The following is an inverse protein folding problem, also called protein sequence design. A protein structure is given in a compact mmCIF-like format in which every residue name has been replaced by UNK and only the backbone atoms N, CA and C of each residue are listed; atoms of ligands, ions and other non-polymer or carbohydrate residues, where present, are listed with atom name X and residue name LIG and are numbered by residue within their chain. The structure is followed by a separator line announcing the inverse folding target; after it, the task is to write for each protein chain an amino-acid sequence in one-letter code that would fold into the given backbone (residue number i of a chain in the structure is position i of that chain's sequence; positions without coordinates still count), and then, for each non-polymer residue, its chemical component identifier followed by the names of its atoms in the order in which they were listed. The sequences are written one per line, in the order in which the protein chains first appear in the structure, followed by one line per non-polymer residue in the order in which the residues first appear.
data_IF_483818397386
#
_entry.id   IF_483818397386
#
_cell.length_a   1.000
_cell.length_b   1.000
_cell.length_c   1.000
_cell.angle_alpha   90.00
_cell.angle_beta   90.00
_cell.angle_gamma   90.00
#
_symmetry.space_group_name_H-M   'P 1'
#
loop_
_entity.id
_entity.type
_entity.pdbx_description
1 polymer ?
#
# COMPACT_ATOMS: atom_id res chain seq x y z
N UNK A 1 -11.31 -11.19 2.35
CA UNK A 1 -11.22 -10.27 1.43
C UNK A 1 -12.22 -9.34 1.83
N UNK A 2 -11.68 -8.06 1.75
CA UNK A 2 -12.89 -6.49 2.29
C UNK A 2 -12.27 -5.92 1.05
N UNK A 3 -13.27 -5.37 -0.02
CA UNK A 3 -12.63 -4.51 -1.12
C UNK A 3 -13.84 -3.28 -0.78
N UNK A 4 -13.37 -2.23 -1.29
CA UNK A 4 -13.39 -1.15 -1.51
C UNK A 4 -13.71 -0.43 -2.78
N UNK A 5 -14.93 0.04 -2.86
CA UNK A 5 -15.23 0.19 -4.33
C UNK A 5 -15.64 1.83 -4.52
N UNK A 6 -16.20 2.55 -5.47
CA UNK A 6 -17.00 4.26 -5.48
C UNK A 6 -15.97 4.75 -6.87
N UNK A 7 -16.44 5.87 -7.23
CA UNK A 7 -16.01 6.81 -8.12
C UNK A 7 -14.40 7.11 -7.86
N UNK A 8 -13.71 7.48 -8.73
CA UNK A 8 -12.46 8.93 -8.37
C UNK A 8 -12.98 9.69 -7.15
N UNK A 9 -12.06 10.38 -6.82
CA UNK A 9 -12.36 11.33 -5.76
C UNK A 9 -13.14 10.87 -4.41
N UNK A 10 -14.26 9.28 -4.57
CA UNK A 10 -14.91 9.18 -3.25
C UNK A 10 -13.94 9.00 -2.22
N UNK A 11 -13.01 8.95 -1.88
CA UNK A 11 -12.41 8.90 -0.48
C UNK A 11 -11.68 7.67 -0.26
N UNK A 12 -11.98 6.75 -0.93
CA UNK A 12 -10.77 5.47 -0.99
C UNK A 12 -9.36 5.11 -0.10
N UNK A 13 -8.75 5.81 -1.20
CA UNK A 13 -7.07 5.85 -0.74
C UNK A 13 -7.30 7.08 0.36
N UNK A 14 -7.84 7.94 0.94
CA UNK A 14 -7.98 8.35 2.00
C UNK A 14 -8.04 7.40 2.90
N UNK A 15 -9.29 6.51 3.29
CA UNK A 15 -9.93 5.98 4.21
C UNK A 15 -8.77 4.60 4.10
N UNK A 16 -8.36 4.27 3.30
CA UNK A 16 -7.21 3.08 3.26
C UNK A 16 -6.15 3.52 3.95
N UNK A 17 -5.45 4.95 3.73
CA UNK A 17 -4.39 5.38 4.47
C UNK A 17 -4.43 5.74 6.03
N UNK A 18 -5.79 6.48 6.16
CA UNK A 18 -6.36 6.11 7.56
C UNK A 18 -6.14 4.91 8.57
N UNK A 19 -6.99 3.98 7.49
CA UNK A 19 -6.75 2.68 8.43
C UNK A 19 -5.43 2.52 8.57
N UNK A 20 -4.70 2.47 7.73
CA UNK A 20 -2.97 1.91 8.14
C UNK A 20 -2.41 3.13 8.75
N UNK A 21 -2.74 4.16 9.70
CA UNK A 21 -2.28 5.32 10.65
C UNK A 21 -1.10 5.78 9.40
N UNK A 22 -1.50 6.12 8.06
CA UNK A 22 -0.89 6.45 7.19
C UNK A 22 -0.49 8.36 7.19
N UNK A 23 -1.83 8.57 7.77
CA UNK A 23 -2.44 10.13 7.78
C UNK A 23 -2.31 10.54 9.14
N UNK A 24 -1.77 12.18 8.83
CA UNK A 24 -1.49 13.46 10.42
C UNK A 24 -3.20 12.81 10.88
N UNK A 25 -2.74 12.56 12.32
CA UNK A 25 -3.90 12.33 13.24
C UNK A 25 -4.88 13.89 13.22
N UNK A 26 -4.10 14.97 12.85
CA UNK A 26 -4.81 16.08 12.65
C UNK A 26 -6.17 16.36 11.82
N UNK A 27 -7.30 16.95 12.51
CA UNK A 27 -8.16 16.57 11.70
C UNK A 27 -9.00 15.61 11.48
N UNK A 28 -8.68 13.98 11.87
CA UNK A 28 -8.98 12.68 11.91
C UNK A 28 -9.93 12.69 13.21
N UNK A 29 -11.52 12.42 12.85
CA UNK A 29 -12.20 12.00 14.36
C UNK A 29 -12.75 10.82 14.10
N UNK A 30 -13.40 9.83 15.65
CA UNK A 30 -13.38 8.78 15.37
C UNK A 30 -12.04 7.82 15.99
N UNK A 31 -12.42 6.39 16.03
CA UNK A 31 -11.82 5.49 16.63
C UNK A 31 -11.62 4.21 15.48
N UNK A 32 -10.33 3.49 15.73
CA UNK A 32 -10.08 2.46 15.03
C UNK A 32 -9.70 1.23 16.08
N UNK A 33 -10.61 0.55 16.10
CA UNK A 33 -10.13 -0.89 17.15
C UNK A 33 -9.66 -1.84 16.06
N UNK A 34 -9.05 -2.58 17.01
CA UNK A 34 -8.03 -4.25 16.29
C UNK A 34 -8.80 -4.87 17.20
N UNK A 35 -9.16 -6.03 16.96
CA UNK A 35 -9.72 -7.23 17.85
C UNK A 35 -10.37 -6.77 19.28
N UNK A 36 -11.60 -5.28 18.99
CA UNK A 36 -11.86 -5.04 19.90
C UNK A 36 -11.03 -3.93 20.54
N UNK A 37 -9.80 -3.94 20.25
CA UNK A 37 -8.75 -3.30 21.23
C UNK A 37 -8.66 -1.63 20.66
N UNK A 38 -8.16 -0.70 21.34
CA UNK A 38 -7.13 0.69 20.58
C UNK A 38 -5.85 0.07 19.70
N UNK A 39 -6.20 0.63 18.99
CA UNK A 39 -4.70 0.13 17.82
C UNK A 39 -3.29 0.44 18.77
N UNK A 40 -2.09 -0.38 18.80
CA UNK A 40 -1.68 -1.05 19.75
C UNK A 40 -0.21 -0.05 19.31
N UNK A 41 0.94 0.10 19.85
CA UNK A 41 1.84 0.93 19.02
C UNK A 41 2.59 0.40 18.32
N UNK A 42 2.60 -1.18 18.62
CA UNK A 42 2.90 -2.26 17.78
C UNK A 42 2.17 -2.94 16.21
N UNK A 43 1.45 -1.52 15.92
CA UNK A 43 0.04 -1.86 14.56
C UNK A 43 0.98 -1.28 13.38
N UNK A 44 1.78 -1.12 13.39
CA UNK A 44 2.46 -0.52 12.25
C UNK A 44 3.68 -1.87 11.67
N UNK A 45 4.05 -3.05 12.44
CA UNK A 45 4.44 -3.96 12.28
C UNK A 45 3.89 -5.19 12.43
N UNK A 46 2.56 -5.14 12.12
CA UNK A 46 1.48 -6.54 12.04
C UNK A 46 1.35 -5.71 10.95
N UNK A 47 0.81 -4.85 10.16
CA UNK A 47 0.27 -4.28 9.02
C UNK A 47 2.04 -4.57 7.90
N UNK A 48 1.06 -4.70 6.75
CA UNK A 48 2.04 -4.34 5.44
C UNK A 48 0.86 -3.23 4.33
N UNK A 49 1.43 -2.55 3.87
CA UNK A 49 0.97 -1.28 3.16
C UNK A 49 1.45 -1.74 1.48
N UNK A 50 0.77 -1.91 0.44
CA UNK A 50 0.83 -1.94 -0.73
C UNK A 50 0.28 -0.23 -1.34
N UNK A 51 1.21 0.81 -1.94
CA UNK A 51 0.74 1.60 -2.38
C UNK A 51 0.20 1.80 -3.94
N UNK A 52 -0.36 2.74 -4.48
CA UNK A 52 -1.00 2.84 -5.47
C UNK A 52 0.10 3.46 -6.57
N UNK A 53 1.04 4.19 -5.67
CA UNK A 53 2.04 4.32 -7.08
C UNK A 53 2.97 3.35 -6.78
N UNK A 54 4.19 2.97 -8.09
CA UNK A 54 4.79 1.69 -7.46
C UNK A 54 6.12 2.76 -7.06
N UNK A 55 6.75 2.27 -5.80
CA UNK A 55 8.07 3.28 -5.09
C UNK A 55 9.05 1.77 -4.78
N UNK A 56 10.01 1.45 -5.94
CA UNK A 56 11.31 0.05 -5.85
C UNK A 56 11.74 0.81 -6.01
N UNK A 57 13.16 0.08 -5.47
CA UNK A 57 14.20 0.56 -5.99
C UNK A 57 14.70 0.35 -7.70
N UNK A 58 14.67 0.98 -8.40
CA UNK A 58 15.07 0.51 -10.17
C UNK A 58 16.60 -0.38 -10.05
N UNK A 59 17.45 -0.12 -9.43
CA UNK A 59 18.91 -1.00 -9.93
C UNK A 59 19.15 -1.76 -9.56
N UNK A 60 17.87 -2.60 -8.68
CA UNK A 60 18.33 -3.46 -8.09
C UNK A 60 17.48 -4.78 -8.63
N UNK A 61 16.95 -5.75 -8.82
CA UNK A 61 16.60 -7.34 -9.25
C UNK A 61 15.46 -7.49 -8.41
N UNK A 62 14.87 -8.11 -8.91
CA UNK A 62 13.26 -8.47 -8.88
C UNK A 62 13.70 -9.10 -7.08
N UNK A 63 13.99 -10.07 -7.11
CA UNK A 63 14.79 -10.82 -6.12
C UNK A 63 15.75 -10.11 -5.00
N UNK A 64 16.46 -9.34 -5.28
CA UNK A 64 17.14 -8.38 -4.26
C UNK A 64 16.14 -7.48 -3.80
N UNK A 65 15.02 -6.83 -4.08
CA UNK A 65 14.48 -6.12 -3.70
C UNK A 65 13.43 -6.61 -3.09
N UNK A 66 12.95 -8.09 -3.33
CA UNK A 66 12.23 -9.27 -2.06
C UNK A 66 12.71 -9.37 -1.23
N UNK A 67 14.38 -9.71 -0.85
CA UNK A 67 15.48 -10.56 -0.20
C UNK A 67 15.28 -9.19 0.74
N UNK A 68 15.74 -7.76 0.36
CA UNK A 68 15.72 -6.78 1.03
C UNK A 68 14.90 -6.22 1.81
N UNK A 69 13.47 -6.64 1.32
CA UNK A 69 12.03 -6.25 2.09
C UNK A 69 12.15 -7.41 3.41
N UNK A 70 12.92 -8.73 3.05
CA UNK A 70 12.66 -9.36 4.26
C UNK A 70 13.55 -9.56 5.31
N UNK A 71 15.12 -8.69 4.68
CA UNK A 71 15.56 -8.85 5.95
C UNK A 71 16.15 -7.85 6.75
N UNK A 72 15.35 -6.45 5.99
CA UNK A 72 15.32 -5.70 7.04
C UNK A 72 13.93 -5.71 8.31
N UNK A 73 13.14 -6.00 7.53
CA UNK A 73 11.36 -6.15 8.33
C UNK A 73 11.29 -7.72 9.30
N UNK A 74 11.75 -8.43 9.34
CA UNK A 74 12.10 -10.15 9.87
C UNK A 74 13.39 -10.29 10.53
N UNK A 75 13.25 -10.38 11.88
CA UNK A 75 14.49 -10.88 12.88
C UNK A 75 14.26 -12.55 12.89
N UNK A 76 13.28 -13.09 13.39
CA UNK A 76 13.18 -14.30 13.51
C UNK A 76 13.27 -15.29 12.96
N UNK A 77 13.59 -15.46 11.69
CA UNK A 77 13.94 -16.67 11.02
C UNK A 77 15.41 -16.29 10.23
N UNK A 78 15.43 -17.56 9.92
CA UNK A 78 16.37 -18.31 9.80
C UNK A 78 16.98 -17.78 7.75
N UNK A 79 18.18 -17.67 7.43
CA UNK A 79 18.41 -17.59 5.98
C UNK A 79 17.99 -18.37 4.90
N UNK A 80 17.87 -19.05 5.01
CA UNK A 80 16.97 -20.79 4.88
C UNK A 80 15.33 -20.19 4.40
N UNK A 81 15.21 -19.88 5.33
CA UNK A 81 13.57 -19.94 5.38
C UNK A 81 13.09 -18.42 4.93
N UNK A 82 14.04 -17.17 4.87
CA UNK A 82 14.12 -16.46 3.78
C UNK A 82 13.62 -16.20 2.83
N UNK A 83 15.10 -17.34 1.86
CA UNK A 83 15.01 -17.54 0.90
C UNK A 83 13.86 -18.00 0.14
N UNK A 84 13.12 -18.99 0.98
CA UNK A 84 12.12 -19.75 0.69
C UNK A 84 10.65 -18.71 0.70
N UNK A 85 10.72 -17.89 1.74
CA UNK A 85 9.66 -16.71 1.73
C UNK A 85 9.74 -16.45 0.06
N UNK A 86 11.05 -15.93 -0.41
CA UNK A 86 11.00 -15.25 -1.23
C UNK A 86 10.85 -15.84 -2.78
N UNK A 87 11.24 -16.97 -3.16
CA UNK A 87 10.87 -17.95 -3.74
C UNK A 87 9.60 -18.46 -4.13
N UNK A 88 8.91 -18.41 -2.81
CA UNK A 88 7.37 -18.62 -2.72
C UNK A 88 6.20 -17.36 -3.23
N UNK A 89 7.13 -16.28 -2.58
CA UNK A 89 6.24 -14.92 -3.28
C UNK A 89 6.18 -14.94 -4.91
N UNK A 90 7.74 -15.17 -5.46
CA UNK A 90 8.25 -14.93 -6.75
C UNK A 90 7.37 -16.10 -7.94
N UNK A 91 7.31 -17.42 -6.94
CA UNK A 91 6.35 -17.89 -8.27
C UNK A 91 4.74 -17.43 -7.83
N UNK A 92 4.21 -17.30 -6.67
CA UNK A 92 2.70 -17.36 -6.55
C UNK A 92 2.35 -15.97 -7.52
N UNK A 93 3.17 -15.03 -7.51
CA UNK A 93 3.04 -13.51 -8.32
C UNK A 93 3.40 -14.01 -9.73
N UNK A 94 4.17 -15.34 -10.15
CA UNK A 94 4.41 -15.59 -11.76
C UNK A 94 5.43 -14.37 -12.27
N UNK A 95 6.81 -13.95 -11.15
CA UNK A 95 7.88 -13.05 -11.44
C UNK A 95 9.23 -14.25 -12.03
N UNK A 96 8.74 -15.33 -11.80
CA UNK A 96 10.20 -16.48 -12.13
C UNK A 96 10.92 -16.06 -13.58
N UNK A 97 10.62 -15.48 -14.58
CA UNK A 97 11.03 -15.26 -15.71
C UNK A 97 11.82 -13.94 -15.46
N UNK A 98 11.51 -12.89 -14.56
CA UNK A 98 12.08 -11.77 -14.24
C UNK A 98 12.67 -11.35 -12.93
N UNK A 99 12.65 -12.64 -12.49
CA UNK A 99 13.08 -12.71 -10.97
C UNK A 99 14.27 -11.86 -10.59
N UNK A 100 15.65 -12.20 -11.86
CA UNK A 100 17.12 -11.81 -11.56
C UNK A 100 17.33 -10.73 -12.88
N UNK A 101 15.90 -10.13 -13.21
CA UNK A 101 16.27 -9.41 -14.07
C UNK A 101 16.26 -7.44 -13.12
N UNK A 102 16.90 -6.82 -13.33
CA UNK A 102 16.83 -5.28 -13.39
C UNK A 102 15.10 -4.46 -13.05
N UNK A 103 14.66 -4.02 -11.87
CA UNK A 103 13.24 -3.48 -11.88
C UNK A 103 13.54 -2.24 -13.09
N UNK A 104 14.69 -1.48 -13.28
CA UNK A 104 14.64 -0.69 -14.46
C UNK A 104 14.54 0.98 -13.19
N UNK A 105 15.11 1.91 -13.95
CA UNK A 105 14.71 3.47 -13.59
C UNK A 105 13.81 4.13 -14.91
N UNK A 106 13.89 5.33 -14.25
CA UNK A 106 12.99 6.44 -15.39
C UNK A 106 13.90 6.44 -16.74
N UNK A 107 15.45 6.42 -16.08
CA UNK A 107 16.33 6.68 -17.60
C UNK A 107 16.91 4.96 -17.90
N UNK A 108 16.27 3.56 -17.18
CA UNK A 108 17.12 2.56 -17.58
C UNK A 108 15.71 1.66 -17.77
N UNK A 109 15.86 1.26 -18.96
CA UNK A 109 15.35 -0.07 -19.28
C UNK A 109 15.31 -1.06 -18.20
N UNK A 110 13.98 -1.48 -17.77
CA UNK A 110 13.84 -2.61 -16.38
C UNK A 110 12.55 -3.53 -17.04
N UNK A 111 11.95 -4.08 -16.00
CA UNK A 111 10.51 -5.15 -16.58
C UNK A 111 9.72 -4.38 -16.17
N UNK A 112 8.35 -4.62 -16.52
CA UNK A 112 7.09 -4.25 -17.63
C UNK A 112 6.86 -3.75 -15.99
N UNK A 113 5.82 -2.54 -16.39
CA UNK A 113 4.82 -2.06 -14.90
C UNK A 113 4.07 -3.09 -14.11
N UNK A 114 3.67 -3.86 -14.92
CA UNK A 114 2.90 -5.18 -13.89
C UNK A 114 3.52 -5.99 -13.50
N UNK A 115 4.99 -6.19 -13.79
CA UNK A 115 5.63 -6.89 -13.49
C UNK A 115 6.59 -6.38 -11.72
N UNK A 116 6.76 -4.84 -11.84
CA UNK A 116 7.03 -3.98 -11.05
C UNK A 116 6.01 -3.37 -10.11
N UNK A 117 4.48 -3.65 -10.60
CA UNK A 117 3.38 -3.76 -9.50
C UNK A 117 3.09 -4.79 -8.31
N UNK A 118 3.29 -6.31 -9.38
CA UNK A 118 3.45 -7.24 -8.92
C UNK A 118 4.91 -7.66 -7.42
N UNK A 119 5.89 -6.96 -8.35
CA UNK A 119 6.78 -6.79 -7.38
C UNK A 119 6.52 -5.92 -5.95
N UNK A 120 6.08 -4.90 -6.09
CA UNK A 120 5.99 -4.04 -4.68
C UNK A 120 4.97 -4.23 -3.87
N UNK A 121 4.00 -5.50 -4.65
CA UNK A 121 2.86 -6.52 -3.86
C UNK A 121 3.77 -7.36 -2.89
N UNK A 122 4.84 -8.32 -3.48
CA UNK A 122 5.56 -9.21 -3.43
C UNK A 122 6.43 -9.06 -2.08
N UNK A 123 7.00 -7.10 -2.00
CA UNK A 123 7.32 -6.72 -0.68
C UNK A 123 7.13 -6.87 0.27
N UNK A 124 5.62 -6.58 0.34
CA UNK A 124 5.10 -6.58 1.39
C UNK A 124 4.51 -8.23 1.88
N UNK A 125 4.26 -9.24 1.08
CA UNK A 125 3.74 -10.40 0.91
C UNK A 125 4.47 -11.60 1.70
N UNK A 126 5.78 -11.09 1.73
CA UNK A 126 7.41 -11.52 2.14
C UNK A 126 7.01 -11.35 3.50
N UNK A 127 6.58 -10.79 4.25
CA UNK A 127 6.41 -10.33 5.35
C UNK A 127 5.45 -11.00 6.49
N UNK A 128 4.49 -11.73 5.56
CA UNK A 128 3.30 -11.99 5.73
C UNK A 128 2.54 -11.53 7.11
N UNK A 129 2.29 -10.01 6.54
CA UNK A 129 1.43 -9.30 8.06
C UNK A 129 -0.04 -10.07 8.15
N UNK A 130 -0.75 -9.86 9.47
CA UNK A 130 -1.43 -9.79 9.94
C UNK A 130 -2.82 -8.94 9.26
N UNK A 131 -2.62 -8.21 8.93
CA UNK A 131 -3.37 -7.11 7.91
C UNK A 131 -2.54 -6.84 6.81
N UNK A 132 -2.93 -6.71 5.92
CA UNK A 132 -2.68 -6.47 4.42
C UNK A 132 -3.55 -5.30 4.12
N UNK A 133 -2.99 -4.07 3.83
CA UNK A 133 -3.94 -2.92 2.70
C UNK A 133 -2.94 -3.13 1.60
N UNK A 134 -4.11 -2.90 0.43
CA UNK A 134 -3.59 -2.32 -0.99
C UNK A 134 -4.45 -1.54 -1.72
N UNK A 135 -3.97 -0.41 -2.07
CA UNK A 135 -4.35 0.82 -3.28
C UNK A 135 -4.26 0.24 -4.52
N UNK A 136 -5.70 -0.24 -5.02
CA UNK A 136 -5.43 -0.51 -6.24
C UNK A 136 -4.63 -1.40 -6.83
N UNK A 137 -4.70 -2.44 -6.14
CA UNK A 137 -3.61 -3.51 -6.75
C UNK A 137 -3.85 -4.17 -8.14
N UNK A 138 -4.70 -4.03 -9.01
CA UNK A 138 -5.04 -4.72 -10.01
C UNK A 138 -5.15 -3.13 -11.23
N UNK A 139 -4.37 -2.28 -11.11
CA UNK A 139 -4.33 -1.39 -11.74
C UNK A 139 -3.14 -1.43 -12.40
N UNK A 140 -3.19 -1.25 -13.82
CA UNK A 140 -1.74 -1.69 -14.52
C UNK A 140 -1.39 -3.17 -14.96
N UNK A 141 -2.42 -4.07 -14.41
CA UNK A 141 -2.20 -5.68 -14.75
C UNK A 141 -3.22 -5.95 -15.81
N UNK A 142 -2.88 -6.91 -16.52
CA UNK A 142 -3.90 -7.80 -17.24
C UNK A 142 -4.30 -8.34 -16.31
N UNK A 143 -5.80 -9.45 -17.63
CA UNK A 143 -6.96 -9.69 -16.78
C UNK A 143 -6.42 -10.99 -16.09
N UNK A 144 -5.68 -11.55 -16.77
CA UNK A 144 -5.06 -13.17 -16.28
C UNK A 144 -4.25 -12.98 -14.90
N UNK A 145 -3.30 -11.85 -15.05
CA UNK A 145 -2.13 -11.69 -14.46
C UNK A 145 -3.01 -10.87 -12.79
N UNK A 146 -4.00 -10.15 -13.05
CA UNK A 146 -4.83 -9.43 -11.84
C UNK A 146 -5.72 -10.71 -11.19
N UNK A 147 -6.27 -11.46 -12.03
CA UNK A 147 -6.96 -12.39 -11.17
C UNK A 147 -6.01 -13.37 -10.57
N UNK A 148 -5.38 -13.48 -10.80
CA UNK A 148 -3.99 -14.89 -10.65
C UNK A 148 -3.49 -14.08 -8.84
N UNK A 149 -3.30 -12.45 -8.94
CA UNK A 149 -2.92 -11.71 -7.94
C UNK A 149 -3.96 -11.88 -6.97
N UNK A 150 -5.61 -11.87 -7.28
CA UNK A 150 -6.74 -11.52 -6.35
C UNK A 150 -6.68 -12.90 -5.81
N UNK A 151 -6.32 -13.93 -6.51
CA UNK A 151 -6.77 -15.68 -6.25
C UNK A 151 -5.27 -15.51 -5.18
N UNK A 152 -4.38 -15.17 -5.51
CA UNK A 152 -3.28 -15.32 -3.96
C UNK A 152 -3.77 -14.77 -2.84
N UNK A 153 -4.27 -13.19 -3.02
CA UNK A 153 -4.76 -12.16 -1.65
C UNK A 153 -5.97 -13.19 -1.36
N UNK A 154 -7.14 -13.52 -1.65
CA UNK A 154 -7.75 -15.13 -1.54
C UNK A 154 -7.13 -15.95 -1.08
N UNK A 155 -6.34 -16.78 -1.37
CA UNK A 155 -5.67 -17.57 -0.54
C UNK A 155 -5.17 -17.66 0.96
N UNK A 156 -4.78 -16.45 0.73
CA UNK A 156 -4.12 -15.36 2.39
C UNK A 156 -5.03 -15.32 3.18
N UNK A 157 -6.57 -14.79 2.70
CA UNK A 157 -7.86 -14.35 3.62
C UNK A 157 -8.14 -15.24 4.34
N UNK A 158 -8.08 -16.90 3.18
CA UNK A 158 -8.25 -18.12 3.74
C UNK A 158 -7.94 -18.48 4.34
N UNK A 159 -6.43 -18.05 5.01
CA UNK A 159 -5.34 -18.60 6.30
C UNK A 159 -5.55 -17.41 7.43
N UNK A 160 -6.71 -17.22 7.64
CA UNK A 160 -7.14 -16.02 8.68
C UNK A 160 -6.09 -14.52 8.48
N UNK A 161 -5.59 -14.01 7.41
CA UNK A 161 -4.85 -12.79 7.05
C UNK A 161 -6.31 -11.98 6.60
N UNK A 162 -6.35 -10.69 6.99
CA UNK A 162 -7.10 -9.59 7.25
C UNK A 162 -6.98 -8.69 5.81
N UNK A 163 -7.66 -9.01 4.54
CA UNK A 163 -6.94 -8.39 3.31
C UNK A 163 -7.96 -7.00 3.15
N UNK A 164 -7.79 -6.11 2.43
CA UNK A 164 -9.00 -4.59 2.80
C UNK A 164 -7.98 -3.78 1.72
N UNK A 165 -8.53 -3.95 0.41
CA UNK A 165 -8.12 -2.99 -0.85
C UNK A 165 -8.75 -2.38 -1.57
N UNK A 166 -8.65 -1.22 -2.13
CA UNK A 166 -9.49 -0.62 -2.82
C UNK A 166 -9.42 -1.32 -4.54
N UNK A 167 -10.35 -1.35 -5.09
CA UNK A 167 -10.52 -1.80 -6.57
C UNK A 167 -11.53 -0.72 -7.10
N UNK A 168 -11.16 -0.31 -8.86
CA UNK A 168 -11.81 0.22 -10.09
C UNK A 168 -12.05 -0.60 -11.05
N UNK A 169 -13.73 -1.24 -10.69
CA UNK A 169 -13.92 -1.37 -11.82
C UNK A 169 -13.73 -3.22 -12.20
N UNK A 170 -13.19 -4.24 -11.30
CA UNK A 170 -13.20 -5.26 -11.17
C UNK A 170 -14.05 -6.09 -12.11
N UNK A 171 -13.10 -6.69 -13.22
CA UNK A 171 -14.04 -7.57 -13.48
C UNK A 171 -14.79 -9.23 -12.48
N UNK A 172 -16.12 -9.52 -13.35
CA UNK A 172 -16.92 -10.07 -12.72
C UNK A 172 -15.94 -11.31 -12.00
N UNK A 173 -15.26 -11.80 -12.57
CA UNK A 173 -14.19 -13.02 -12.10
C UNK A 173 -13.70 -12.81 -10.58
N UNK A 174 -12.93 -11.50 -10.42
CA UNK A 174 -12.80 -11.13 -9.69
C UNK A 174 -13.56 -10.82 -8.20
N UNK A 175 -14.45 -10.24 -8.87
CA UNK A 175 -15.56 -9.59 -7.98
C UNK A 175 -16.40 -10.46 -7.19
N UNK A 176 -16.64 -12.20 -8.07
CA UNK A 176 -16.85 -13.17 -6.98
C UNK A 176 -15.88 -13.79 -5.89
N UNK A 177 -14.34 -12.93 -5.78
CA UNK A 177 -13.69 -13.27 -4.72
C UNK A 177 -13.89 -12.37 -3.43
N UNK A 178 -14.94 -11.71 -3.82
CA UNK A 178 -14.83 -10.68 -2.21
C UNK A 178 -16.01 -11.58 -1.33
N UNK A 179 -15.36 -11.19 -0.05
CA UNK A 179 -16.06 -11.31 0.98
C UNK A 179 -16.93 -10.16 1.72
N UNK A 180 -16.99 -9.18 1.60
CA UNK A 180 -17.37 -8.24 1.94
C UNK A 180 -16.60 -6.89 0.74
N UNK A 181 -18.17 -5.88 0.57
CA UNK A 181 -17.66 -4.84 -0.56
C UNK A 181 -18.49 -3.64 0.69
N UNK A 182 -17.31 -2.50 0.55
CA UNK A 182 -17.60 -1.12 1.27
C UNK A 182 -17.68 -0.24 0.19
N UNK A 183 -18.96 0.58 -0.46
CA UNK A 183 -18.99 1.40 -1.05
C UNK A 183 -18.94 3.09 -0.82
N UNK A 184 -18.31 3.69 -1.15
CA UNK A 184 -18.16 4.80 -1.24
C UNK A 184 -18.57 5.97 -1.77
N UNK A 185 -19.05 6.85 -1.73
CA UNK A 185 -19.17 7.86 -2.45
C UNK A 185 -18.97 8.97 -1.81
N UNK A 186 -18.02 10.78 -2.42
CA UNK A 186 -17.85 12.01 -1.73
C UNK A 186 -17.72 11.90 0.03
N UNK A 187 -16.85 10.68 0.28
CA UNK A 187 -16.78 10.83 1.51
C UNK A 187 -17.28 9.90 2.64
N UNK A 188 -18.45 9.43 1.59
CA UNK A 188 -19.48 8.93 2.90
C UNK A 188 -19.66 7.21 2.18
N UNK A 189 -20.15 6.55 3.59
CA UNK A 189 -20.35 5.10 2.94
C UNK A 189 -21.75 4.95 2.85
N UNK A 190 -22.04 4.38 1.60
CA UNK A 190 -23.25 4.11 1.05
C UNK A 190 -24.09 2.69 0.98
N UNK A 191 -22.61 1.70 1.10
CA UNK A 191 -23.51 0.08 1.53
C UNK A 191 -21.54 -0.40 2.06
N UNK A 192 -22.04 -1.08 3.18
CA UNK A 192 -20.92 -1.98 3.57
C UNK A 192 -21.75 -3.49 4.20
N UNK A 193 -21.49 -4.32 3.44
CA UNK A 193 -21.95 -5.71 3.13
C UNK A 193 -21.57 -6.84 3.03
N UNK A 194 -22.02 -8.11 3.05
CA UNK A 194 -21.40 -9.51 2.48
C UNK A 194 -21.63 -8.96 0.60
N UNK A 195 -20.88 -9.37 0.07
CA UNK A 195 -20.64 -9.02 -1.46
C UNK A 195 -22.42 -10.08 -2.17
N UNK A 196 -22.37 -11.37 -1.74
CA UNK A 196 -24.15 -11.67 -1.82
C UNK A 196 -25.11 -11.04 -1.61
N UNK A 197 -24.81 -10.24 -0.71
CA UNK A 197 -26.27 -9.24 -0.61
C UNK A 197 -26.27 -8.09 -1.36
N UNK A 198 -25.83 -7.93 -1.97
CA UNK A 198 -24.89 -6.24 -2.93
C UNK A 198 -26.51 -5.85 -3.93
N UNK A 199 -26.80 -6.98 -4.79
CA UNK A 199 -27.82 -7.10 -5.30
C UNK A 199 -29.26 -6.78 -5.00
N UNK A 200 -29.59 -7.59 -3.97
CA UNK A 200 -30.51 -7.13 -3.09
C UNK A 200 -30.64 -6.26 -2.46
N UNK A 201 -30.12 -5.35 -1.78
CA UNK A 201 -29.76 -4.01 -1.45
C UNK A 201 -30.38 -3.09 -2.05
N UNK A 202 -29.82 -3.38 -3.42
CA UNK A 202 -30.09 -2.22 -4.68
C UNK A 202 -31.29 -2.38 -5.30
N UNK A 203 -31.92 -3.23 -5.37
CA UNK A 203 -32.90 -3.91 -5.72
C UNK A 203 -34.39 -3.07 -4.75
N UNK A 204 -33.96 -3.07 -3.26
CA UNK A 204 -34.80 -2.38 -2.05
C UNK A 204 -34.17 -1.19 -2.59
N UNK A 205 -33.35 -0.35 -3.19
CA UNK A 205 -33.42 1.12 -3.35
C UNK A 205 -34.13 1.50 -4.53
N UNK A 206 -34.81 0.48 -5.60
CA UNK A 206 -35.35 0.40 -6.35
C UNK A 206 -34.36 0.56 -8.10
N UNK A 207 -33.07 0.71 -7.33
CA UNK A 207 -32.07 -0.36 -9.09
C UNK A 207 -32.05 -1.69 -9.12
N UNK A 208 -32.07 -1.86 -10.15
CA UNK A 208 -32.51 -3.09 -10.63
C UNK A 208 -31.05 -3.65 -11.78
N UNK A 209 -30.18 -4.29 -11.67
CA UNK A 209 -29.12 -5.23 -12.05
C UNK A 209 -30.17 -6.14 -13.39
N UNK A 210 -29.28 -5.65 -14.56
CA UNK A 210 -29.42 -6.62 -15.30
C UNK A 210 -29.08 -8.24 -15.40
N UNK A 211 -29.75 -9.23 -16.20
CA UNK A 211 -29.05 -10.64 -15.46
C UNK A 211 -27.52 -10.94 -16.20
N UNK A 212 -27.18 -10.15 -17.08
CA UNK A 212 -26.16 -10.02 -18.05
C UNK A 212 -24.92 -9.07 -17.47
N UNK A 213 -25.18 -7.99 -16.59
CA UNK A 213 -24.33 -7.32 -16.27
C UNK A 213 -23.60 -7.43 -15.47
N UNK A 214 -22.18 -6.88 -14.93
CA UNK A 214 -21.38 -7.11 -14.03
C UNK A 214 -22.03 -6.41 -12.55
N UNK A 215 -22.13 -7.07 -11.48
CA UNK A 215 -22.66 -6.78 -10.73
C UNK A 215 -21.85 -4.88 -10.19
N UNK A 216 -20.58 -4.78 -10.12
CA UNK A 216 -19.44 -4.29 -9.83
C UNK A 216 -19.38 -2.95 -10.57
N UNK A 217 -19.86 -3.62 -12.18
CA UNK A 217 -20.07 -2.11 -12.81
C UNK A 217 -21.50 -1.20 -12.48
N UNK A 218 -22.58 -2.34 -12.51
CA UNK A 218 -23.67 -1.72 -12.17
C UNK A 218 -23.83 -0.92 -11.06
N UNK A 219 -23.18 -1.23 -9.88
CA UNK A 219 -23.13 -0.71 -8.92
C UNK A 219 -22.43 0.80 -8.43
N UNK A 220 -21.35 0.55 -9.13
CA UNK A 220 -20.31 1.74 -9.71
C UNK A 220 -21.10 2.91 -10.74
N UNK A 221 -22.06 2.34 -11.72
CA UNK A 221 -22.85 3.38 -12.60
C UNK A 221 -23.92 3.98 -11.85
N UNK A 222 -24.92 3.37 -10.51
CA UNK A 222 -25.62 3.82 -9.67
C UNK A 222 -24.95 4.94 -9.50
N UNK A 223 -23.52 4.43 -8.47
CA UNK A 223 -23.03 5.68 -7.85
C UNK A 223 -22.50 6.93 -8.61
N UNK A 224 -21.93 6.73 -10.15
CA UNK A 224 -21.70 7.80 -10.88
C UNK A 224 -22.96 8.89 -11.44
N UNK A 225 -23.98 8.08 -11.51
CA UNK A 225 -25.04 8.44 -11.62
C UNK A 225 -25.74 9.65 -10.36
N UNK A 226 -25.66 9.29 -9.37
CA UNK A 226 -25.63 9.31 -7.88
C UNK A 226 -24.93 11.15 -7.85
N UNK A 227 -23.66 11.01 -8.06
CA UNK A 227 -23.07 11.99 -7.85
C UNK A 227 -22.77 13.10 -8.86
N UNK A 228 -23.61 12.95 -9.88
CA UNK A 228 -23.52 14.26 -11.23
C UNK A 228 -24.93 14.60 -10.25
N UNK A 229 -25.91 14.11 -9.13
CA UNK A 229 -26.95 15.02 -8.64
C UNK A 229 -26.91 15.11 -6.85
N UNK A 230 -26.48 16.25 -6.32
CA UNK A 230 -26.22 15.79 -5.08
C UNK A 230 -27.34 15.08 -4.28
N UNK A 231 -28.28 15.57 -4.39
CA UNK A 231 -29.62 14.97 -3.71
C UNK A 231 -30.08 13.34 -3.50
N UNK A 232 -29.70 13.07 -4.94
CA UNK A 232 -29.14 11.45 -5.22
C UNK A 232 -28.51 10.49 -3.80
N UNK A 233 -26.84 11.10 -3.95
CA UNK A 233 -25.75 10.92 -3.26
C UNK A 233 -26.91 10.86 -1.57
N UNK A 234 -27.33 11.62 -0.99
CA UNK A 234 -28.03 11.90 0.46
C UNK A 234 -29.19 10.83 0.13
N UNK A 235 -29.86 10.46 -0.71
CA UNK A 235 -30.50 9.60 -0.71
C UNK A 235 -30.05 8.10 -0.42
N UNK A 236 -29.17 7.92 -1.28
CA UNK A 236 -28.42 6.57 -1.09
C UNK A 236 -27.76 6.60 0.17
N UNK A 237 -27.25 7.42 1.14
CA UNK A 237 -26.59 7.58 2.15
C UNK A 237 -27.36 7.57 3.24
N UNK A 238 -28.95 8.08 3.45
CA UNK A 238 -29.84 8.24 4.07
C UNK A 238 -30.31 6.51 4.30
N UNK A 239 -30.81 6.13 3.18
CA UNK A 239 -31.10 4.31 2.75
C UNK A 239 -30.33 3.21 3.52
N UNK A 240 -28.86 3.68 3.19
CA UNK A 240 -28.05 3.03 3.58
C UNK A 240 -27.95 3.03 5.60
N UNK A 241 -27.86 4.55 6.08
CA UNK A 241 -28.20 4.62 7.54
C UNK A 241 -29.22 4.03 8.22
N UNK A 242 -30.53 3.77 7.35
CA UNK A 242 -31.74 3.56 8.05
C UNK A 242 -31.76 2.01 7.64
N UNK A 243 -30.73 1.36 6.95
CA UNK A 243 -30.53 -0.04 6.89
C UNK A 243 -30.42 -1.25 8.24
N UNK A 244 -30.75 -2.11 7.78
CA UNK A 244 -30.81 -3.16 8.99
C UNK A 244 -29.22 -3.66 9.08
N UNK A 245 -28.61 -3.39 8.00
CA UNK A 245 -26.99 -3.57 7.82
C UNK A 245 -26.38 -2.56 8.59
N UNK A 246 -26.73 -1.04 8.68
CA UNK A 246 -25.81 -0.42 9.12
C UNK A 246 -26.27 0.02 10.73
N UNK A 247 -27.77 -0.94 10.90
CA UNK A 247 -27.87 -0.93 12.44
C UNK A 247 -27.30 -2.09 13.16
N UNK A 248 -27.09 -3.21 12.78
CA UNK A 248 -26.53 -4.19 12.66
C UNK A 248 -24.85 -4.02 13.12
N UNK A 249 -24.03 -3.52 12.04
CA UNK A 249 -22.47 -2.85 12.49
C UNK A 249 -22.45 -1.75 13.27
N UNK A 250 -23.54 -1.14 13.86
CA UNK A 250 -23.61 0.25 14.56
C UNK A 250 -23.43 -0.51 15.67
N UNK A 251 -24.43 -1.28 16.21
CA UNK A 251 -24.83 -2.33 17.37
C UNK A 251 -23.49 -3.58 17.88
N UNK A 252 -22.61 -3.65 17.15
CA UNK A 252 -21.66 -4.20 16.90
C UNK A 252 -20.56 -3.78 17.81
N UNK A 253 -20.20 -2.62 17.30
CA UNK A 253 -19.40 -1.66 17.26
C UNK A 253 -20.06 -1.02 18.74
N UNK A 254 -21.11 -0.21 19.12
CA UNK A 254 -20.84 0.20 20.49
C UNK A 254 -21.59 -0.88 21.52
N UNK A 255 -21.39 -2.26 21.49
CA UNK A 255 -21.38 -3.06 21.77
C UNK A 255 -19.71 -3.33 22.73
N UNK A 256 -19.05 -3.52 21.75
CA UNK A 256 -17.54 -3.40 21.66
C UNK A 256 -17.09 -2.46 22.78
N UNK A 257 -17.23 -1.13 22.39
CA UNK A 257 -16.75 0.10 23.26
C UNK A 257 -17.09 -0.25 24.55
N UNK A 258 -18.31 -0.66 25.21
CA UNK A 258 -18.74 -1.16 26.51
C UNK A 258 -18.17 -1.84 27.14
N UNK A 259 -17.08 -2.97 26.17
CA UNK A 259 -16.93 -4.11 26.84
C UNK A 259 -15.44 -4.35 27.48
N UNK A 260 -14.87 -2.81 26.60
CA UNK A 260 -13.82 -2.20 26.64
C UNK A 260 -13.05 -1.38 27.86
N UNK A 261 -13.62 -0.38 28.11
CA UNK A 261 -13.65 0.60 29.14
C UNK A 261 -13.50 0.07 30.70
N UNK A 262 -13.93 -1.34 30.67
CA UNK A 262 -13.28 -2.33 31.93
C UNK A 262 -12.12 -3.05 31.86
N UNK A 263 -11.63 -3.46 30.44
CA UNK A 263 -10.55 -4.08 30.12
C UNK A 263 -8.84 -3.21 29.55
N UNK A 264 -9.20 -1.96 29.84
CA UNK A 264 -7.90 -1.28 29.53
C UNK A 264 -7.10 -1.38 30.52
N UNK A 265 -7.18 -2.14 31.66
CA UNK A 265 -5.80 -2.31 32.50
C UNK A 265 -4.99 -3.32 32.37
N UNK A 266 -4.92 -4.24 31.33
CA UNK A 266 -4.29 -5.68 31.18
C UNK A 266 -4.38 -6.02 29.73
N UNK A 267 -3.42 -5.46 28.84
CA UNK A 267 -2.59 -6.25 28.29
C UNK A 267 -2.54 -5.47 27.01
N UNK A 268 -0.58 -4.91 27.39
CA UNK A 268 -0.46 -4.61 26.11
C UNK A 268 1.23 -5.38 25.80
N UNK A 269 0.49 -6.16 24.75
CA UNK A 269 1.41 -6.84 24.14
C UNK A 269 2.03 -6.50 23.25
N UNK A 270 3.80 -6.84 23.54
CA UNK A 270 4.60 -6.19 23.57
C UNK A 270 5.42 -6.66 22.13
N UNK A 271 4.96 -5.53 21.49
CA UNK A 271 4.96 -6.04 19.48
C UNK A 271 6.23 -6.53 19.10
N UNK A 272 6.47 -7.29 18.55
CA UNK A 272 7.64 -8.14 17.94
C UNK A 272 8.34 -7.15 17.53
N UNK A 273 10.00 -7.06 18.45
CA UNK A 273 10.86 -6.16 18.43
C UNK A 273 11.26 -6.19 16.67
N UNK A 274 10.94 -4.83 16.19
CA UNK A 274 11.92 -4.95 14.93
C UNK A 274 13.37 -5.12 14.87
N UNK A 275 13.90 -5.39 13.96
CA UNK A 275 15.30 -5.63 13.75
C UNK A 275 16.41 -4.62 14.50
N UNK A 276 17.14 -5.41 14.55
CA UNK A 276 18.11 -4.43 15.72
C UNK A 276 18.98 -3.39 14.55
N UNK A 277 19.01 -2.37 15.23
CA UNK A 277 19.38 -0.94 14.47
C UNK A 277 20.76 -0.78 13.82
N UNK A 278 21.97 -2.01 14.19
CA UNK A 278 23.02 -2.45 13.34
C UNK A 278 22.66 -3.32 12.38
N UNK A 279 22.26 -4.26 12.27
CA UNK A 279 21.55 -4.68 11.05
C UNK A 279 20.60 -4.22 10.23
N UNK A 280 19.73 -3.68 10.35
CA UNK A 280 19.06 -2.20 9.66
C UNK A 280 20.02 -1.49 8.69
N UNK A 281 21.30 -0.55 10.00
CA UNK A 281 22.01 -0.04 8.87
C UNK A 281 22.72 -0.96 8.07
N UNK A 282 23.27 -2.22 8.62
CA UNK A 282 23.96 -3.10 7.58
C UNK A 282 23.07 -3.47 6.05
N UNK A 283 22.14 -3.56 6.24
CA UNK A 283 21.61 -3.82 5.07
C UNK A 283 21.25 -3.31 4.34
N UNK A 284 20.91 -1.52 4.32
CA UNK A 284 20.90 -0.29 4.11
C UNK A 284 21.71 -0.03 3.54
N UNK A 285 22.73 0.51 4.25
CA UNK A 285 24.24 0.25 3.68
C UNK A 285 24.63 -0.47 2.51
N UNK A 286 24.64 -1.97 2.58
CA UNK A 286 24.81 -2.70 1.50
C UNK A 286 24.09 -2.50 0.04
N UNK A 287 22.74 -2.37 0.41
CA UNK A 287 21.97 -1.99 -0.47
C UNK A 287 22.44 -0.49 -1.28
N UNK A 288 22.12 0.85 -0.44
CA UNK A 288 23.63 1.90 -0.93
C UNK A 288 24.16 1.68 -1.70
N UNK A 289 25.18 1.13 -1.13
CA UNK A 289 26.60 0.85 -1.91
C UNK A 289 26.37 0.01 -3.27
N UNK A 290 25.10 -1.15 -3.67
CA UNK A 290 25.10 -1.63 -4.48
C UNK A 290 24.25 -0.69 -5.57
N UNK A 291 23.84 0.27 -4.78
CA UNK A 291 22.74 1.26 -5.97
C UNK A 291 23.80 2.03 -6.39
N UNK A 292 24.91 3.02 -5.19
CA UNK A 292 25.91 3.69 -5.96
C UNK A 292 26.70 2.73 -7.00
N UNK A 293 26.98 1.79 -6.78
CA UNK A 293 28.04 1.29 -7.69
C UNK A 293 27.54 0.75 -9.25
N UNK A 294 25.86 0.71 -9.15
CA UNK A 294 24.91 0.15 -10.74
C UNK A 294 24.77 1.08 -11.32
N UNK A 295 24.45 2.85 -10.56
CA UNK A 295 24.16 3.89 -11.10
C UNK A 295 25.11 5.08 -10.69
N UNK A 296 26.29 4.67 -11.30
CA UNK A 296 27.38 5.80 -11.09
C UNK A 296 27.44 7.32 -12.10
N UNK A 297 25.89 7.83 -12.33
CA UNK A 297 25.82 8.81 -13.51
C UNK A 297 25.83 10.05 -12.63
N UNK A 298 25.20 9.58 -10.69
CA UNK A 298 25.44 11.01 -10.03
C UNK A 298 26.34 10.73 -9.98
N UNK A 299 26.69 9.82 -8.92
CA UNK A 299 28.48 10.36 -8.23
C UNK A 299 29.39 10.95 -9.57
N UNK A 300 29.64 10.50 -10.74
CA UNK A 300 30.44 10.48 -11.68
C UNK A 300 30.48 12.04 -11.76
N UNK A 301 28.89 12.60 -12.58
CA UNK A 301 28.12 14.14 -12.22
C UNK A 301 29.11 15.29 -11.37
N UNK A 302 28.90 14.37 -10.09
CA UNK A 302 29.18 15.34 -9.20
C UNK A 302 31.05 15.60 -8.63
N UNK A 303 32.04 14.25 -9.60
CA UNK A 303 32.86 13.96 -9.14
C UNK A 303 33.67 14.61 -10.62
N UNK A 304 33.11 15.24 -11.66
CA UNK A 304 33.22 16.09 -12.61
C UNK A 304 33.24 17.23 -12.15
N UNK A 305 31.93 17.94 -11.96
CA UNK A 305 31.41 19.40 -10.96
C UNK A 305 32.88 20.02 -10.30
N UNK A 306 32.86 18.78 -9.28
CA UNK A 306 34.38 19.21 -8.50
C UNK A 306 35.48 19.52 -9.02
N UNK A 307 36.24 18.82 -10.33
CA UNK A 307 37.33 18.35 -11.06
C UNK A 307 36.95 20.23 -11.79
N UNK A 308 35.86 20.21 -12.26
CA UNK A 308 35.51 21.39 -13.08
C UNK A 308 36.09 22.41 -12.46
N UNK A 309 35.16 22.65 -11.03
CA UNK A 309 35.23 23.55 -10.30
C UNK A 309 36.64 24.13 -10.01
N UNK A 310 37.18 22.87 -9.05
CA UNK A 310 38.25 22.98 -8.68
C UNK A 310 39.63 23.85 -9.77
N UNK A 311 39.42 23.24 -11.01
CA UNK A 311 39.87 23.68 -12.12
C UNK A 311 39.99 25.29 -12.26
N UNK A 312 38.72 25.59 -12.41
CA UNK A 312 38.42 27.05 -12.43
C UNK A 312 39.05 28.61 -11.23
N UNK A 313 39.08 27.65 -9.89
CA UNK A 313 39.07 28.44 -9.34
C UNK A 313 41.07 28.78 -9.20
N UNK A 314 41.50 27.14 -9.71
CA UNK A 314 42.93 27.11 -9.31
C UNK A 314 43.25 27.97 -11.12
N UNK A 315 42.47 28.28 -11.77
CA UNK A 315 42.68 29.19 -13.04
C UNK A 315 42.34 30.43 -12.30
N UNK A 316 41.50 31.11 -11.90
CA UNK A 316 41.66 32.42 -11.16
C UNK A 316 42.31 32.74 -10.05
N UNK A 317 42.80 31.98 -9.50
CA UNK A 317 43.76 32.27 -8.74
C UNK A 317 45.62 31.37 -9.11
N UNK A 318 45.33 31.21 -10.27
CA UNK A 318 47.10 30.78 -10.85
C UNK A 318 47.80 31.99 -10.72
N UNK A 319 49.23 31.35 -9.99
CA UNK A 319 49.71 32.33 -9.46
C UNK A 319 49.82 33.48 -9.00
N UNK A 320 48.74 33.20 -7.77
CA UNK A 320 48.37 34.20 -7.11
C UNK A 320 49.98 34.37 -5.58
N UNK A 321 50.73 35.65 -5.84
CA UNK A 321 51.71 36.00 -5.13
C UNK A 321 51.68 35.64 -3.28
N UNK A 322 52.81 34.87 -3.39
CA UNK A 322 52.87 34.64 -1.97
C UNK A 322 53.03 35.67 -1.44
N UNK A 323 53.03 36.90 -1.57
CA UNK A 323 53.77 38.25 -0.40
C UNK A 323 52.22 38.90 -0.49
N UNK A 324 50.69 38.34 -0.23
CA UNK A 324 49.70 38.87 -0.01
C UNK A 324 49.77 39.25 1.97
N UNK A 325 50.73 40.35 2.46
CA UNK A 325 50.34 40.99 3.63
C UNK A 325 49.13 40.44 4.15
N UNK A 326 48.58 39.86 5.27
CA UNK A 326 47.20 39.62 5.38
C UNK A 326 46.61 41.55 5.33
N UNK A 327 45.85 42.12 4.87
CA UNK A 327 45.32 42.41 4.38
C UNK A 327 43.69 42.65 5.13
N UNK A 328 43.56 42.57 6.37
CA UNK A 328 42.58 43.32 7.10
C UNK A 328 42.67 44.86 6.73
N UNK A 329 42.30 45.26 5.68
CA UNK A 329 41.95 46.30 5.51
C UNK A 329 40.43 47.28 6.18
N UNK A 330 40.27 47.49 7.11
CA UNK A 330 39.03 48.40 6.69
C UNK A 330 38.77 49.57 6.34
N UNK A 331 37.54 49.29 5.61
CA UNK A 331 37.16 50.73 5.77
C UNK A 331 36.32 50.25 4.63
#
# INVERSE_FOLDING_TARGET
MNAIMGPTGSGKSSLIDILARRKDPHGLSGQIFLDGQVLPASYKYIVGYVVQQDIICGTLTVRENLMFSVNVRVSDISEKERKERVMNVISKLGLDSCADSKVGTEFTRGISGGEKKRTCIGMEMVLQPKILFLDEPTSGLDAATAYNVMKYLKELSTKGRTIIFSIHQPRYSIFKLFDKLLLMCNGRCVYNGLNASLLPYFRECGHICEEHDNPADFALDVLIKANEQKDDVDNLYNTYEQSEMHQNITSYLTGQEHVNDLNNISRAEKGAPGRSFGMEIYYVSQRTLRNAIRDPALFLSQVVVSIVLGLLVGLVFYDMDNTIDPGIQNR
#
